data_IF_708944078721
#
_entry.id   IF_708944078721
#
_cell.length_a   1.000
_cell.length_b   1.000
_cell.length_c   1.000
_cell.angle_alpha   90.00
_cell.angle_beta   90.00
_cell.angle_gamma   90.00
#
_symmetry.space_group_name_H-M   'P 1'
#
loop_
_entity.id
_entity.type
_entity.pdbx_description
1 polymer ?
#
# COMPACT_ATOMS: atom_id res chain seq x y z
N UNK A 1 -17.33 3.85 10.72
CA UNK A 1 -17.64 5.25 11.88
C UNK A 1 -16.04 5.77 12.32
N UNK A 2 -16.41 6.95 12.48
CA UNK A 2 -15.13 7.97 12.55
C UNK A 2 -14.42 7.66 13.78
N UNK A 3 -13.02 8.07 13.86
CA UNK A 3 -12.07 7.61 14.91
C UNK A 3 -12.14 6.03 15.33
N UNK A 4 -12.48 5.37 14.33
CA UNK A 4 -12.68 4.08 15.02
C UNK A 4 -11.43 3.12 15.46
N UNK A 5 -9.78 3.70 14.76
CA UNK A 5 -8.64 3.06 15.30
C UNK A 5 -7.74 4.06 15.68
N UNK A 6 -8.71 5.12 16.25
CA UNK A 6 -7.44 6.58 15.83
C UNK A 6 -6.47 6.31 17.70
N UNK A 7 -5.29 6.59 16.84
CA UNK A 7 -4.35 6.32 17.76
C UNK A 7 -3.92 4.86 18.33
N UNK A 8 -4.32 4.30 17.28
CA UNK A 8 -3.74 2.85 17.78
C UNK A 8 -2.75 2.61 17.42
N UNK A 9 -1.23 2.93 18.09
CA UNK A 9 -0.36 2.95 17.79
C UNK A 9 0.52 1.34 17.65
N UNK A 10 -0.07 0.73 18.15
CA UNK A 10 0.66 -1.03 18.11
C UNK A 10 -0.05 -1.40 16.82
N UNK A 11 -1.14 -1.10 15.71
CA UNK A 11 -1.76 -1.55 14.82
C UNK A 11 -0.74 -1.62 13.52
N UNK A 12 0.20 -2.96 13.31
CA UNK A 12 1.11 -2.92 12.27
C UNK A 12 0.47 -3.63 11.00
N UNK A 13 -0.91 -3.72 10.93
CA UNK A 13 -1.79 -4.35 9.55
C UNK A 13 -2.77 -4.07 9.70
N UNK A 14 -3.76 -3.78 8.34
CA UNK A 14 -5.03 -3.79 8.29
C UNK A 14 -5.39 -3.78 7.01
N UNK A 15 -5.96 -5.02 6.94
CA UNK A 15 -7.10 -4.98 5.68
C UNK A 15 -8.75 -4.86 5.91
N UNK A 16 -8.57 -3.91 4.84
CA UNK A 16 -9.84 -3.25 4.79
C UNK A 16 -10.35 -4.34 3.81
N UNK A 17 -11.61 -4.88 4.11
CA UNK A 17 -12.77 -5.70 3.27
C UNK A 17 -13.47 -4.81 2.52
N UNK A 18 -14.33 -6.26 1.38
CA UNK A 18 -14.32 -5.58 0.34
C UNK A 18 -16.35 -5.39 0.23
N UNK A 19 -16.70 -5.26 1.87
CA UNK A 19 -17.47 -4.42 1.71
C UNK A 19 -17.81 -3.16 2.70
N UNK A 20 -16.40 -2.33 2.57
CA UNK A 20 -16.12 -1.13 3.38
C UNK A 20 -15.81 -0.15 1.75
N UNK A 21 -17.27 0.60 1.71
CA UNK A 21 -17.16 1.50 0.76
C UNK A 21 -16.32 3.00 0.96
N UNK A 22 -16.40 3.15 2.59
CA UNK A 22 -15.99 4.56 3.07
C UNK A 22 -15.71 4.55 4.17
N UNK A 23 -13.69 4.99 4.15
CA UNK A 23 -12.99 5.51 5.37
C UNK A 23 -13.15 6.75 5.62
N UNK A 24 -14.04 6.33 6.63
CA UNK A 24 -14.31 8.04 7.70
C UNK A 24 -12.94 8.50 8.19
N UNK A 25 -13.13 10.05 8.58
CA UNK A 25 -12.42 10.91 9.26
C UNK A 25 -12.20 10.19 10.53
N UNK A 26 -10.42 10.23 10.53
CA UNK A 26 -9.22 10.19 11.30
C UNK A 26 -9.46 8.19 11.62
N UNK A 27 -10.20 7.82 10.79
CA UNK A 27 -10.25 6.31 10.98
C UNK A 27 -9.18 5.47 11.64
N UNK A 28 -7.83 5.47 11.38
CA UNK A 28 -6.29 5.17 11.45
C UNK A 28 -5.79 6.27 11.83
N UNK A 29 -5.93 7.63 12.22
CA UNK A 29 -4.90 9.10 11.85
C UNK A 29 -3.93 7.99 13.61
N UNK A 30 -2.52 8.65 13.62
CA UNK A 30 -1.89 7.77 14.41
C UNK A 30 -1.44 6.53 14.60
N UNK A 31 -1.73 5.55 13.72
CA UNK A 31 -1.30 4.12 13.50
C UNK A 31 0.01 4.53 13.82
N UNK A 32 0.59 4.37 14.76
CA UNK A 32 2.50 4.82 13.99
C UNK A 32 2.99 3.25 13.64
N UNK A 33 2.45 1.77 14.16
CA UNK A 33 3.25 0.97 13.80
C UNK A 33 2.51 0.82 12.22
N UNK A 34 1.74 1.40 11.55
CA UNK A 34 1.37 0.83 10.56
C UNK A 34 2.38 1.19 9.36
N UNK A 35 2.65 0.13 8.59
CA UNK A 35 3.71 0.40 7.15
C UNK A 35 3.04 -0.03 5.96
N UNK A 36 2.04 -0.22 5.64
CA UNK A 36 1.67 -0.50 4.44
C UNK A 36 -0.16 -0.20 4.29
N UNK A 37 -0.79 0.33 3.49
CA UNK A 37 -2.18 0.26 2.93
C UNK A 37 -2.31 0.03 2.02
N UNK A 38 -3.32 -0.75 1.73
CA UNK A 38 -3.75 -1.16 0.06
C UNK A 38 -5.49 -0.51 0.68
N UNK A 39 -5.92 0.52 -0.24
CA UNK A 39 -7.12 1.01 -0.42
C UNK A 39 -7.76 0.15 -1.95
N UNK A 40 -8.63 -0.51 -1.08
CA UNK A 40 -9.40 -1.63 -2.15
C UNK A 40 -10.15 -0.83 -3.09
N UNK A 41 -10.43 -1.49 -4.37
CA UNK A 41 -11.35 -0.86 -5.47
C UNK A 41 -12.67 -0.02 -5.04
N UNK A 42 -13.52 -0.96 -3.84
CA UNK A 42 -14.89 -1.41 -3.59
C UNK A 42 -14.58 0.25 -2.96
N UNK A 43 -13.42 0.88 -2.30
CA UNK A 43 -13.18 2.18 -1.48
C UNK A 43 -13.73 3.09 -2.39
N UNK A 44 -15.05 3.74 -2.13
CA UNK A 44 -15.05 5.16 -3.22
C UNK A 44 -14.68 6.57 -2.53
N UNK A 45 -14.68 6.14 -0.97
CA UNK A 45 -14.03 7.86 -0.13
C UNK A 45 -13.27 7.50 0.81
N UNK A 46 -11.92 8.74 1.31
CA UNK A 46 -11.31 8.46 2.18
C UNK A 46 -11.57 9.77 3.17
N UNK A 47 -11.59 10.12 4.06
CA UNK A 47 -12.48 10.89 4.97
C UNK A 47 -11.00 12.07 5.23
N UNK A 48 -11.27 13.03 5.75
CA UNK A 48 -9.96 13.98 6.78
C UNK A 48 -9.53 13.03 7.68
N UNK A 49 -8.17 13.48 7.59
CA UNK A 49 -7.05 12.83 8.27
C UNK A 49 -6.81 11.09 8.47
N UNK A 50 -8.03 10.63 7.26
CA UNK A 50 -8.08 8.90 7.95
C UNK A 50 -6.77 8.21 8.02
N UNK A 51 -5.59 8.60 7.67
CA UNK A 51 -4.20 8.10 7.73
C UNK A 51 -3.45 8.98 8.45
N UNK A 52 -3.33 10.02 8.74
CA UNK A 52 -2.56 11.14 9.29
C UNK A 52 -1.50 10.73 10.14
N UNK A 53 -0.50 11.28 10.94
CA UNK A 53 0.58 10.88 11.67
C UNK A 53 0.94 9.74 11.59
N UNK A 54 0.29 8.50 10.56
CA UNK A 54 0.81 6.89 10.13
C UNK A 54 2.78 7.28 10.27
N UNK A 55 3.42 7.42 11.23
CA UNK A 55 4.44 7.71 11.37
C UNK A 55 5.61 6.76 10.69
N UNK A 56 5.37 5.27 10.76
CA UNK A 56 5.87 3.88 9.90
C UNK A 56 5.30 3.78 8.57
N UNK A 57 4.38 4.37 7.68
CA UNK A 57 3.27 4.01 6.53
C UNK A 57 4.18 4.51 5.70
N UNK A 58 5.10 3.63 4.68
CA UNK A 58 5.70 3.34 3.75
C UNK A 58 4.87 3.13 2.42
N UNK A 59 4.44 2.39 2.51
CA UNK A 59 3.65 1.79 1.24
C UNK A 59 1.88 2.08 1.27
N UNK A 60 1.80 2.83 0.32
CA UNK A 60 0.52 3.27 -0.32
C UNK A 60 -0.37 2.30 -1.56
N UNK A 61 -0.60 1.23 -1.04
CA UNK A 61 -1.01 0.99 -2.54
C UNK A 61 -2.77 1.23 -3.30
N UNK A 62 -2.94 2.13 -3.53
CA UNK A 62 -4.53 2.09 -4.27
C UNK A 62 -5.07 1.39 -5.35
N UNK A 63 -5.66 0.10 -5.32
CA UNK A 63 -6.54 -0.47 -6.75
C UNK A 63 -6.91 -0.08 -7.89
N UNK A 64 -6.78 -0.47 -8.39
CA UNK A 64 -7.01 -0.68 -9.74
C UNK A 64 -8.72 -0.10 -9.95
N UNK A 65 -9.08 0.76 -10.39
CA UNK A 65 -10.85 0.34 -10.61
C UNK A 65 -10.93 2.02 -11.39
N UNK A 66 -11.78 1.88 -12.49
CA UNK A 66 -12.71 2.76 -13.29
C UNK A 66 -13.22 3.84 -12.78
N UNK A 67 -13.88 3.82 -11.59
CA UNK A 67 -14.15 5.01 -10.32
C UNK A 67 -12.81 5.58 -10.05
N UNK A 68 -13.13 7.05 -9.94
CA UNK A 68 -12.38 7.60 -8.80
C UNK A 68 -12.96 7.54 -7.83
N UNK A 69 -11.56 7.90 -6.87
CA UNK A 69 -11.92 7.51 -5.20
C UNK A 69 -11.26 9.33 -4.66
N UNK A 70 -12.55 9.30 -3.67
CA UNK A 70 -12.73 10.63 -3.36
C UNK A 70 -12.24 11.13 -2.24
N UNK A 71 -11.71 12.30 -1.77
CA UNK A 71 -11.85 12.57 -0.48
C UNK A 71 -11.95 13.88 -0.27
N UNK A 72 -12.12 14.45 1.07
CA UNK A 72 -12.55 15.51 1.45
C UNK A 72 -12.33 16.84 0.89
N UNK A 73 -13.04 17.59 -0.16
CA UNK A 73 -12.86 18.80 -0.63
C UNK A 73 -12.66 20.36 -0.33
N UNK A 74 -13.30 20.17 1.39
CA UNK A 74 -13.91 22.00 1.78
C UNK A 74 -12.58 22.30 2.49
N UNK A 75 -11.32 21.33 2.68
CA UNK A 75 -10.61 22.46 3.28
C UNK A 75 -8.96 22.10 3.07
N UNK A 76 -8.09 23.25 2.74
CA UNK A 76 -6.67 23.01 2.41
C UNK A 76 -5.81 22.55 3.60
N UNK A 77 -6.89 22.02 4.64
CA UNK A 77 -5.79 21.23 5.95
C UNK A 77 -6.26 20.07 5.96
N UNK A 78 -7.22 19.13 5.58
CA UNK A 78 -8.04 17.93 5.94
C UNK A 78 -6.88 16.76 4.78
N UNK A 79 -5.46 16.81 5.17
CA UNK A 79 -5.02 15.78 4.40
C UNK A 79 -5.05 14.52 5.04
N UNK A 80 -5.92 13.30 3.81
CA UNK A 80 -6.33 12.46 4.27
C UNK A 80 -4.52 11.11 5.23
N UNK A 81 -3.39 11.78 4.18
CA UNK A 81 -1.96 11.01 4.41
C UNK A 81 -1.31 12.31 5.15
N UNK A 82 -1.42 13.17 5.58
CA UNK A 82 -0.62 13.77 6.41
C UNK A 82 0.27 13.29 7.37
N UNK A 83 1.52 13.98 6.99
CA UNK A 83 3.21 13.33 8.32
C UNK A 83 3.26 11.96 7.94
N UNK A 84 2.51 11.39 6.80
CA UNK A 84 3.05 10.02 6.42
C UNK A 84 4.42 9.61 5.59
N UNK A 85 5.51 9.16 5.91
CA UNK A 85 6.82 9.05 5.03
C UNK A 85 6.57 8.29 3.99
N UNK A 86 5.70 8.01 3.10
CA UNK A 86 5.03 7.32 1.98
C UNK A 86 6.41 7.32 0.93
N UNK A 87 6.78 6.05 0.43
CA UNK A 87 8.17 5.98 -0.28
C UNK A 87 7.76 5.50 -0.85
N UNK A 88 6.95 4.42 -1.78
CA UNK A 88 5.91 3.76 -2.43
C UNK A 88 5.01 3.91 -2.33
N UNK A 89 4.36 4.67 -3.93
CA UNK A 89 3.09 4.49 -4.35
C UNK A 89 2.53 4.51 -5.92
N UNK A 90 1.64 3.31 -5.20
CA UNK A 90 0.68 2.49 -6.58
C UNK A 90 -0.77 3.60 -6.54
N UNK A 91 -0.50 4.23 -7.88
CA UNK A 91 -2.52 5.01 -8.05
C UNK A 91 -2.79 4.00 -9.11
N UNK A 92 -4.09 2.90 -8.95
CA UNK A 92 -4.54 2.06 -9.60
C UNK A 92 -5.40 2.77 -10.35
N UNK A 93 -6.00 4.13 -9.88
CA UNK A 93 -7.22 5.08 -10.62
C UNK A 93 -7.30 6.50 -10.46
N UNK A 94 -7.69 7.10 -10.97
CA UNK A 94 -8.17 8.76 -10.33
C UNK A 94 -8.38 9.26 -9.20
N UNK A 95 -7.86 10.56 -8.85
CA UNK A 95 -8.01 10.69 -7.33
C UNK A 95 -8.60 11.78 -7.71
N UNK A 96 -10.04 12.17 -6.38
CA UNK A 96 -10.29 13.80 -6.77
C UNK A 96 -9.83 13.86 -4.99
N UNK A 97 -9.75 15.36 -4.96
CA UNK A 97 -9.60 15.73 -3.32
C UNK A 97 -8.91 14.92 -2.49
N UNK A 98 -8.04 13.71 -2.97
CA UNK A 98 -6.92 12.96 -1.92
C UNK A 98 -6.13 13.65 -1.60
N UNK A 99 -5.74 13.74 -1.06
CA UNK A 99 -3.86 14.69 -0.66
C UNK A 99 -3.25 13.60 0.11
N UNK A 100 -1.96 13.33 -0.68
CA UNK A 100 -0.74 12.38 -0.13
C UNK A 100 0.04 13.17 -0.60
N UNK A 101 0.99 12.77 0.67
CA UNK A 101 2.29 13.40 0.96
C UNK A 101 3.45 12.87 0.10
N UNK A 102 3.60 14.11 -0.81
CA UNK A 102 4.48 13.20 -2.15
C UNK A 102 6.11 13.23 -1.71
N UNK A 103 6.53 14.18 -0.44
CA UNK A 103 8.32 14.27 -0.14
C UNK A 103 8.49 13.37 -0.21
N UNK A 104 8.26 12.12 -0.05
CA UNK A 104 9.30 10.98 0.74
C UNK A 104 8.87 10.09 -0.75
N UNK A 105 8.36 10.25 -1.62
CA UNK A 105 8.14 9.32 -2.40
C UNK A 105 9.16 9.00 -3.30
N UNK A 106 9.96 7.75 -2.99
CA UNK A 106 11.07 7.27 -4.39
C UNK A 106 10.39 6.25 -5.16
N UNK A 107 9.52 6.03 -5.23
CA UNK A 107 8.71 4.71 -6.50
C UNK A 107 7.30 5.34 -6.14
N UNK A 108 6.75 5.69 -7.73
CA UNK A 108 5.84 5.90 -8.29
C UNK A 108 4.96 5.08 -9.41
N UNK A 109 4.01 4.06 -8.73
CA UNK A 109 3.49 3.23 -9.99
C UNK A 109 1.98 3.98 -10.29
N UNK A 110 1.88 3.92 -11.86
CA UNK A 110 0.48 4.33 -12.12
C UNK A 110 0.06 3.23 -13.07
N UNK A 111 -1.19 3.10 -12.25
CA UNK A 111 -2.04 1.51 -12.89
C UNK A 111 -2.95 2.15 -14.40
N UNK A 112 -3.30 1.00 -15.32
CA UNK A 112 -3.86 1.30 -16.45
C UNK A 112 -4.89 2.16 -16.59
N UNK A 113 -6.30 1.63 -15.43
CA UNK A 113 -7.47 2.95 -15.57
C UNK A 113 -7.08 4.48 -15.00
N UNK A 114 -5.59 5.17 -14.90
CA UNK A 114 -5.69 6.44 -14.46
C UNK A 114 -5.26 6.76 -15.65
N UNK A 115 -6.39 8.02 -15.87
CA UNK A 115 -6.44 8.59 -17.22
C UNK A 115 -5.80 10.03 -16.94
N UNK A 116 -6.10 10.71 -15.81
CA UNK A 116 -5.77 11.28 -14.91
C UNK A 116 -4.66 11.86 -13.42
N UNK A 117 -3.90 12.40 -13.48
CA UNK A 117 -3.34 12.72 -12.39
C UNK A 117 -3.54 14.10 -11.61
N UNK A 118 -4.43 14.05 -10.74
CA UNK A 118 -4.84 15.31 -10.20
C UNK A 118 -3.80 16.30 -9.13
N UNK A 119 -4.02 16.98 -8.64
CA UNK A 119 -3.04 18.15 -7.91
C UNK A 119 -2.48 17.51 -6.68
N UNK A 120 -2.18 16.29 -6.59
CA UNK A 120 -1.70 16.22 -4.96
C UNK A 120 -0.35 17.11 -4.61
N UNK A 121 0.13 17.99 -5.16
CA UNK A 121 1.19 18.82 -4.53
C UNK A 121 2.52 18.17 -6.06
N UNK A 122 3.63 18.66 -5.21
CA UNK A 122 4.93 18.35 -6.19
C UNK A 122 5.90 16.98 -5.58
N UNK A 123 5.87 16.22 -6.46
CA UNK A 123 7.06 15.49 -5.90
C UNK A 123 8.44 15.56 -5.63
N UNK A 124 8.97 15.22 -4.59
CA UNK A 124 10.17 16.17 -4.30
C UNK A 124 11.64 15.19 -5.08
N UNK A 125 12.51 15.74 -4.61
CA UNK A 125 14.15 15.54 -5.50
C UNK A 125 14.19 13.82 -5.67
N UNK A 126 13.41 13.30 -4.07
CA UNK A 126 13.69 11.91 -4.05
C UNK A 126 13.55 10.63 -4.90
N UNK A 127 12.20 10.95 -5.87
CA UNK A 127 11.71 10.36 -6.74
C UNK A 127 12.39 9.80 -7.99
N UNK A 128 12.95 8.84 -7.83
CA UNK A 128 13.96 7.96 -8.51
C UNK A 128 13.38 7.19 -9.36
N UNK A 129 11.98 6.69 -9.69
CA UNK A 129 11.13 5.55 -10.87
C UNK A 129 10.09 5.91 -10.65
N UNK A 130 9.80 6.24 -12.02
CA UNK A 130 8.29 6.70 -12.25
C UNK A 130 7.33 5.22 -13.24
N UNK A 131 6.79 4.10 -12.75
CA UNK A 131 5.98 3.22 -13.69
C UNK A 131 5.30 3.50 -14.64
N UNK A 132 4.62 3.53 -15.23
CA UNK A 132 3.43 3.51 -15.89
C UNK A 132 2.53 2.20 -16.54
N UNK A 133 1.63 1.73 -16.28
CA UNK A 133 1.01 0.47 -16.53
C UNK A 133 -0.26 1.32 -17.83
N UNK A 134 -0.24 2.62 -18.22
CA UNK A 134 -1.14 2.98 -19.32
C UNK A 134 -0.20 2.52 -20.39
N UNK A 135 -0.98 2.29 -21.96
CA UNK A 135 -0.71 2.15 -22.91
C UNK A 135 -0.61 3.96 -23.23
N UNK A 136 -1.44 4.67 -22.89
CA UNK A 136 -2.04 5.91 -23.58
C UNK A 136 -1.25 6.69 -22.33
N UNK A 137 -0.79 7.60 -22.62
CA UNK A 137 -0.05 8.70 -21.45
C UNK A 137 -1.28 9.22 -20.54
N UNK A 138 -1.05 9.30 -19.28
CA UNK A 138 -1.93 9.71 -19.13
C UNK A 138 -1.84 11.37 -18.29
N UNK A 139 -2.64 12.03 -18.15
CA UNK A 139 -2.81 13.71 -18.43
C UNK A 139 -2.27 14.36 -16.47
N UNK A 140 -1.27 14.73 -16.70
CA UNK A 140 -0.42 14.85 -15.35
C UNK A 140 -0.06 16.42 -15.40
N UNK A 141 -0.32 17.23 -14.60
CA UNK A 141 0.29 18.57 -14.24
C UNK A 141 1.94 18.81 -14.17
N UNK A 142 2.54 19.85 -14.89
CA UNK A 142 3.94 19.98 -14.71
C UNK A 142 4.58 19.85 -13.50
N UNK A 143 3.54 20.90 -12.35
CA UNK A 143 4.42 21.12 -11.49
C UNK A 143 4.17 20.32 -10.15
N UNK A 144 3.51 19.03 -10.80
CA UNK A 144 3.61 17.87 -10.33
C UNK A 144 4.88 17.34 -10.18
N UNK A 145 5.97 17.66 -11.13
CA UNK A 145 7.16 17.62 -10.61
C UNK A 145 8.68 18.61 -10.98
N UNK A 146 9.54 18.54 -9.80
CA UNK A 146 10.75 19.24 -9.96
C UNK A 146 11.12 19.09 -11.12
N UNK A 147 12.13 20.30 -11.35
CA UNK A 147 13.16 20.30 -12.68
C UNK A 147 14.04 19.19 -12.62
N UNK A 148 14.62 18.74 -11.25
CA UNK A 148 15.63 17.78 -10.82
C UNK A 148 14.86 15.95 -11.23
N UNK A 149 13.53 15.80 -11.30
CA UNK A 149 12.61 14.55 -11.49
C UNK A 149 12.64 14.30 -12.97
N UNK A 150 12.62 15.58 -13.57
CA UNK A 150 12.91 15.59 -15.53
C UNK A 150 14.29 14.64 -15.74
N UNK A 151 15.12 15.24 -14.84
CA UNK A 151 16.74 15.07 -15.15
C UNK A 151 16.75 13.28 -14.79
N UNK A 152 16.62 13.20 -13.08
CA UNK A 152 17.38 12.36 -12.57
C UNK A 152 16.08 10.98 -12.36
N UNK A 153 14.74 11.45 -12.85
CA UNK A 153 14.29 10.30 -12.62
C UNK A 153 14.09 9.23 -13.86
N UNK A 154 13.72 7.71 -13.74
CA UNK A 154 13.86 6.67 -14.69
C UNK A 154 12.34 6.85 -14.99
N UNK A 155 11.10 6.77 -16.38
CA UNK A 155 10.45 6.37 -16.77
C UNK A 155 10.03 5.67 -17.07
N UNK A 156 9.81 4.36 -16.90
CA UNK A 156 8.97 2.89 -17.37
C UNK A 156 7.98 3.22 -17.92
N UNK A 157 7.69 2.70 -19.21
CA UNK A 157 6.83 2.34 -20.28
C UNK A 157 6.22 1.06 -20.69
N UNK A 158 4.79 0.98 -20.61
CA UNK A 158 4.98 -0.25 -21.68
C UNK A 158 5.64 -0.51 -22.95
N UNK A 159 5.74 -1.55 -23.42
CA UNK A 159 6.86 -2.07 -24.57
C UNK A 159 5.28 -1.80 -25.54
N UNK A 160 6.16 -0.99 -26.55
CA UNK A 160 5.60 -0.38 -27.36
C UNK A 160 4.95 1.15 -27.59
N UNK A 161 5.01 1.86 -26.31
CA UNK A 161 4.50 2.82 -26.32
C UNK A 161 5.21 3.89 -25.84
N UNK A 162 6.48 3.83 -25.84
CA UNK A 162 7.34 4.60 -25.81
C UNK A 162 7.44 5.98 -26.84
N UNK A 163 7.06 5.72 -28.39
CA UNK A 163 6.75 6.81 -29.00
C UNK A 163 5.34 7.80 -28.33
N UNK A 164 4.42 7.19 -27.87
CA UNK A 164 3.76 8.32 -27.31
C UNK A 164 3.79 9.02 -26.58
N UNK A 165 4.52 8.31 -25.42
CA UNK A 165 5.15 9.24 -24.06
C UNK A 165 6.38 10.08 -24.40
N UNK A 166 7.14 9.79 -25.48
CA UNK A 166 8.16 10.82 -26.19
C UNK A 166 7.57 12.12 -26.68
N UNK A 167 5.95 12.24 -27.15
CA UNK A 167 5.58 13.69 -27.63
C UNK A 167 4.37 13.90 -26.36
N UNK A 168 3.85 13.23 -25.59
CA UNK A 168 3.25 13.47 -24.59
C UNK A 168 3.57 14.94 -23.77
N UNK A 169 2.28 15.93 -23.44
CA UNK A 169 2.68 16.71 -22.53
C UNK A 169 3.18 16.47 -21.09
N UNK A 170 4.34 17.15 -20.80
CA UNK A 170 4.91 16.86 -19.28
C UNK A 170 5.75 15.13 -19.64
N UNK A 171 5.51 13.80 -20.04
CA UNK A 171 6.17 13.01 -20.21
C UNK A 171 7.59 13.15 -21.11
N UNK A 172 7.18 13.63 -21.97
CA UNK A 172 8.52 13.97 -23.51
C UNK A 172 9.42 14.69 -23.00
N UNK A 173 9.21 15.34 -21.77
CA UNK A 173 10.74 16.23 -21.21
C UNK A 173 11.44 15.52 -20.01
N UNK A 174 10.51 14.17 -19.93
CA UNK A 174 11.95 12.88 -18.62
C UNK A 174 13.13 13.06 -19.76
N UNK A 175 14.25 12.71 -19.23
CA UNK A 175 15.59 12.78 -19.74
C UNK A 175 15.46 11.08 -20.42
N UNK A 176 15.12 10.19 -19.45
CA UNK A 176 15.11 8.84 -19.32
C UNK A 176 13.71 8.16 -19.45
N UNK A 177 13.79 7.60 -20.38
CA UNK A 177 11.88 7.21 -20.74
C UNK A 177 12.35 5.86 -21.41
N UNK A 178 12.19 4.59 -20.72
CA UNK A 178 12.61 3.18 -20.74
C UNK A 178 11.41 2.21 -21.66
N UNK A 179 11.01 1.36 -22.56
CA UNK A 179 10.31 0.55 -22.23
C UNK A 179 10.41 -0.61 -21.16
N UNK A 180 9.59 -1.33 -20.55
CA UNK A 180 9.99 -2.13 -20.04
C UNK A 180 9.34 -3.62 -20.59
N UNK A 181 10.20 -4.27 -20.84
CA UNK A 181 9.85 -5.82 -21.24
C UNK A 181 9.40 -6.90 -20.31
N UNK A 182 7.96 -6.76 -21.01
CA UNK A 182 6.54 -7.52 -20.21
C UNK A 182 7.64 -8.96 -19.48
N UNK A 183 8.40 -9.81 -20.33
CA UNK A 183 9.23 -10.92 -19.72
C UNK A 183 10.25 -10.53 -18.53
N UNK A 184 10.47 -9.49 -18.68
CA UNK A 184 11.32 -9.41 -17.21
C UNK A 184 10.89 -9.84 -16.33
N UNK A 185 11.95 -10.31 -15.76
CA UNK A 185 11.62 -10.92 -14.25
C UNK A 185 12.80 -10.32 -13.19
N UNK A 186 11.61 -10.32 -11.85
CA UNK A 186 12.52 -10.00 -10.59
C UNK A 186 12.86 -10.48 -9.65
N UNK A 187 13.21 -10.56 -8.97
CA UNK A 187 13.51 -10.98 -7.95
C UNK A 187 12.70 -10.99 -6.66
N UNK A 188 11.70 -11.59 -5.95
CA UNK A 188 10.97 -12.03 -4.60
C UNK A 188 12.32 -12.33 -3.82
N UNK A 189 12.73 -11.51 -2.85
CA UNK A 189 13.74 -11.82 -1.58
C UNK A 189 13.15 -12.22 -0.45
N UNK A 190 12.98 -13.27 0.34
CA UNK A 190 12.35 -13.49 1.92
C UNK A 190 13.62 -13.52 2.62
N UNK A 191 13.51 -13.05 3.72
CA UNK A 191 14.00 -12.64 4.47
C UNK A 191 13.52 -13.17 5.69
N UNK A 192 14.38 -14.59 6.70
CA UNK A 192 13.91 -14.92 8.22
C UNK A 192 14.88 -14.77 9.05
N UNK A 193 14.67 -13.73 10.48
CA UNK A 193 15.42 -13.40 11.46
C UNK A 193 16.08 -12.38 10.78
N UNK A 194 16.34 -11.70 9.37
CA UNK A 194 17.25 -10.90 9.24
C UNK A 194 18.65 -11.37 7.96
N UNK A 195 18.22 -12.36 7.67
CA UNK A 195 18.74 -13.54 7.11
C UNK A 195 18.51 -14.16 5.70
N UNK A 196 18.99 -14.00 4.68
CA UNK A 196 18.16 -14.74 3.18
C UNK A 196 17.70 -16.22 3.31
N UNK A 197 16.34 -16.55 3.38
CA UNK A 197 15.87 -17.66 3.22
C UNK A 197 15.87 -18.06 2.32
N UNK A 198 14.85 -17.56 1.23
CA UNK A 198 15.01 -17.57 -0.35
C UNK A 198 14.72 -16.44 -1.51
N UNK A 199 14.58 -17.11 -2.60
CA UNK A 199 14.76 -16.22 -4.06
C UNK A 199 13.84 -17.07 -4.84
N UNK A 200 12.78 -16.00 -5.22
CA UNK A 200 11.84 -16.24 -6.27
C UNK A 200 12.15 -15.31 -7.86
N UNK A 201 11.70 -16.25 -8.85
CA UNK A 201 11.66 -14.87 -9.44
C UNK A 201 10.39 -14.88 -10.79
N UNK A 202 10.26 -13.82 -10.82
CA UNK A 202 8.51 -13.33 -10.78
C UNK A 202 8.73 -12.20 -12.21
N UNK A 203 7.49 -12.50 -13.14
CA UNK A 203 7.78 -11.64 -14.28
C UNK A 203 7.05 -10.19 -13.84
N UNK A 204 7.52 -8.81 -14.03
CA UNK A 204 6.96 -8.25 -13.77
C UNK A 204 5.22 -8.14 -14.43
N UNK A 205 4.18 -7.50 -13.32
CA UNK A 205 2.99 -7.47 -13.54
C UNK A 205 2.10 -9.14 -13.22
N UNK A 206 2.94 -9.67 -13.28
CA UNK A 206 2.86 -11.26 -12.64
C UNK A 206 1.94 -11.17 -11.31
N UNK A 207 1.34 -11.95 -10.58
CA UNK A 207 0.55 -11.89 -9.45
C UNK A 207 2.02 -12.10 -8.31
N UNK A 208 2.35 -11.82 -7.24
CA UNK A 208 2.80 -12.30 -6.31
C UNK A 208 2.28 -13.55 -5.36
N UNK A 209 2.65 -14.74 -5.19
CA UNK A 209 2.41 -15.93 -4.94
C UNK A 209 3.19 -15.70 -3.50
N UNK A 210 2.76 -15.69 -2.41
CA UNK A 210 4.01 -15.93 -1.44
C UNK A 210 4.16 -17.60 -0.99
N UNK A 211 5.28 -17.45 -0.63
CA UNK A 211 5.74 -18.86 -0.04
C UNK A 211 4.95 -19.67 1.06
N UNK A 212 5.38 -20.65 1.09
CA UNK A 212 4.38 -21.27 2.20
C UNK A 212 5.09 -20.85 3.33
N UNK A 213 4.79 -20.49 5.08
CA UNK A 213 4.83 -20.60 6.27
C UNK A 213 6.18 -21.38 6.70
N UNK A 214 7.33 -21.33 6.26
CA UNK A 214 8.29 -22.18 7.08
C UNK A 214 8.09 -22.55 8.26
N UNK A 215 8.01 -24.07 8.46
CA UNK A 215 7.76 -24.74 10.22
C UNK A 215 9.16 -24.77 10.47
N UNK A 216 9.52 -24.73 12.08
CA UNK A 216 10.48 -24.74 12.76
C UNK A 216 10.57 -25.32 14.09
N UNK A 217 10.57 -26.28 14.60
CA UNK A 217 10.71 -26.80 15.72
C UNK A 217 10.53 -26.27 16.89
N UNK A 218 9.77 -25.62 18.18
CA UNK A 218 9.66 -25.29 19.00
C UNK A 218 9.43 -23.88 18.52
N UNK A 219 9.07 -23.44 17.84
CA UNK A 219 9.19 -21.66 17.15
C UNK A 219 7.78 -21.93 16.44
N UNK A 220 7.35 -20.47 16.50
CA UNK A 220 5.66 -19.72 16.29
C UNK A 220 6.45 -18.82 14.79
N UNK A 221 6.04 -19.01 13.84
CA UNK A 221 6.39 -18.13 12.57
C UNK A 221 5.78 -16.90 12.86
N UNK A 222 6.31 -15.66 12.04
CA UNK A 222 5.50 -14.20 12.71
C UNK A 222 4.20 -14.36 11.38
N UNK A 223 4.28 -15.22 10.54
CA UNK A 223 3.79 -14.78 9.22
C UNK A 223 4.62 -14.01 8.58
N UNK A 224 4.53 -14.06 6.90
CA UNK A 224 5.26 -12.82 6.21
C UNK A 224 4.73 -11.51 6.30
N UNK A 225 5.77 -10.76 6.19
CA UNK A 225 5.60 -9.22 5.89
C UNK A 225 4.33 -9.08 4.29
N UNK A 226 3.68 -7.91 4.35
CA UNK A 226 3.33 -7.77 3.41
C UNK A 226 3.80 -7.48 2.30
N UNK A 227 2.83 -8.54 0.75
CA UNK A 227 4.31 -7.95 -0.82
C UNK A 227 3.27 -7.23 -1.86
N UNK A 228 3.32 -6.54 -2.69
CA UNK A 228 2.55 -5.94 -3.94
C UNK A 228 2.00 -6.94 -4.41
N UNK A 229 0.30 -6.91 -4.36
CA UNK A 229 0.06 -8.07 -5.40
C UNK A 229 0.46 -8.59 -6.47
N UNK A 230 1.01 -7.72 -7.26
CA UNK A 230 1.98 -7.38 -8.68
C UNK A 230 2.83 -7.47 -8.64
N UNK A 231 4.20 -8.12 -9.48
CA UNK A 231 5.66 -8.01 -9.53
C UNK A 231 5.72 -6.84 -9.77
N UNK A 232 6.57 -5.51 -9.17
CA UNK A 232 6.60 -4.22 -9.38
C UNK A 232 7.79 -4.60 -10.79
N UNK A 233 8.38 -2.90 -11.28
CA UNK A 233 9.77 -3.02 -11.91
C UNK A 233 10.76 -3.50 -11.13
N UNK A 234 11.07 -3.79 -10.10
CA UNK A 234 12.29 -3.81 -9.72
C UNK A 234 12.04 -5.47 -8.24
N UNK A 235 13.14 -5.46 -7.37
CA UNK A 235 12.64 -6.91 -6.43
C UNK A 235 12.56 -6.05 -5.50
N UNK A 236 11.47 -7.43 -4.96
CA UNK A 236 10.79 -7.15 -3.68
C UNK A 236 11.45 -7.89 -3.05
N UNK A 237 10.82 -7.02 -1.29
CA UNK A 237 12.01 -7.87 0.18
C UNK A 237 10.71 -8.43 0.77
N UNK A 238 10.29 -9.40 0.88
CA UNK A 238 9.53 -10.22 2.26
C UNK A 238 10.17 -10.27 3.42
N UNK A 239 9.88 -10.19 4.96
CA UNK A 239 10.35 -10.60 5.94
C UNK A 239 9.48 -11.77 6.65
N UNK A 240 9.64 -12.58 7.55
CA UNK A 240 9.44 -13.07 8.19
C UNK A 240 10.42 -13.25 9.85
N UNK A 241 9.86 -13.85 10.75
CA UNK A 241 10.20 -13.82 11.64
C UNK A 241 10.04 -15.33 12.80
N UNK A 242 10.73 -16.02 13.50
CA UNK A 242 10.61 -16.83 14.30
C UNK A 242 10.81 -16.44 16.05
N UNK A 243 9.59 -16.77 16.57
CA UNK A 243 9.43 -16.36 17.88
C UNK A 243 9.22 -17.90 18.62
N UNK A 244 10.22 -18.17 20.04
CA UNK A 244 10.04 -19.08 20.75
C UNK A 244 8.40 -19.41 21.41
N UNK A 245 8.00 -20.71 21.04
CA UNK A 245 7.10 -21.13 21.11
C UNK A 245 6.97 -21.35 22.78
N UNK A 246 6.46 -20.29 23.23
CA UNK A 246 6.67 -20.12 24.69
C UNK A 246 5.34 -21.86 25.23
N UNK A 247 5.78 -22.37 25.66
CA UNK A 247 5.82 -23.90 26.11
C UNK A 247 4.97 -23.26 27.61
N UNK A 248 3.70 -23.28 26.96
CA UNK A 248 2.69 -23.03 28.09
C UNK A 248 2.03 -24.38 27.84
N UNK A 249 2.08 -25.05 29.20
CA UNK A 249 1.79 -26.99 29.16
C UNK A 249 0.22 -27.10 28.41
N UNK A 250 0.28 -28.00 27.35
CA UNK A 250 -0.77 -28.52 26.98
C UNK A 250 -2.27 -27.76 27.51
N UNK A 251 -2.77 -26.92 27.20
CA UNK A 251 -4.09 -26.67 26.70
C UNK A 251 -3.84 -26.64 24.97
N UNK A 252 -4.73 -27.82 24.62
CA UNK A 252 -5.81 -28.13 23.32
C UNK A 252 -6.17 -26.48 23.20
N UNK A 253 -5.65 -26.13 22.34
CA UNK A 253 -5.91 -24.86 21.25
C UNK A 253 -6.67 -25.46 20.34
N UNK A 254 -7.71 -25.36 20.14
CA UNK A 254 -8.81 -25.76 19.13
C UNK A 254 -8.28 -24.74 17.90
N UNK A 255 -8.13 -25.33 16.89
CA UNK A 255 -7.64 -24.50 15.55
C UNK A 255 -8.79 -23.47 15.00
N UNK A 256 -9.15 -22.84 15.79
CA UNK A 256 -9.81 -21.75 15.39
C UNK A 256 -9.02 -20.64 15.61
N UNK A 257 -8.84 -19.74 14.39
CA UNK A 257 -8.11 -18.44 14.56
C UNK A 257 -9.65 -17.37 15.17
N UNK A 258 -8.59 -16.10 15.98
CA UNK A 258 -9.63 -15.41 16.07
C UNK A 258 -10.68 -14.32 15.16
N UNK A 259 -11.30 -14.40 15.35
CA UNK A 259 -12.22 -13.98 14.22
C UNK A 259 -12.89 -12.19 14.63
N UNK A 260 -12.35 -11.42 13.57
CA UNK A 260 -13.65 -10.42 13.35
C UNK A 260 -14.79 -10.87 13.53
N UNK A 261 -15.91 -10.37 14.41
CA UNK A 261 -17.00 -10.68 14.02
C UNK A 261 -18.08 -9.13 14.40
N UNK A 262 -18.80 -8.71 13.18
CA UNK A 262 -19.75 -7.59 13.27
C UNK A 262 -21.08 -7.66 13.38
N UNK A 263 -21.58 -7.49 15.00
CA UNK A 263 -22.82 -7.79 14.99
C UNK A 263 -23.40 -6.09 15.41
N UNK A 264 -24.48 -5.72 14.74
CA UNK A 264 -25.00 -4.59 15.27
C UNK A 264 -24.65 -3.11 14.91
N UNK A 265 -23.91 -3.32 13.91
CA UNK A 265 -22.71 -2.16 13.69
C UNK A 265 -21.97 -1.96 14.57
N UNK A 266 -21.21 -2.71 15.55
CA UNK A 266 -19.95 -2.75 16.10
C UNK A 266 -19.19 -3.92 15.84
N UNK A 267 -17.80 -3.58 15.66
CA UNK A 267 -16.82 -4.40 15.69
C UNK A 267 -16.45 -5.35 16.99
N UNK A 268 -16.34 -6.84 17.05
CA UNK A 268 -15.91 -7.27 18.01
C UNK A 268 -14.80 -8.35 17.44
N UNK A 269 -13.71 -8.59 19.06
CA UNK A 269 -12.97 -9.49 18.25
C UNK A 269 -13.52 -11.36 18.82
N UNK A 270 -13.32 -11.92 18.55
CA UNK A 270 -14.03 -13.18 19.16
C UNK A 270 -13.14 -14.38 19.20
N UNK A 271 -12.72 -14.77 19.97
CA UNK A 271 -11.20 -15.49 20.34
C UNK A 271 -11.95 -17.00 20.32
N UNK A 272 -11.01 -18.19 20.30
CA UNK A 272 -10.90 -19.18 19.79
C UNK A 272 -12.01 -20.26 21.13
N UNK A 273 -11.64 -19.31 22.55
CA UNK A 273 -12.57 -19.64 23.52
C UNK A 273 -13.69 -19.38 24.11
N UNK A 274 -14.36 -18.92 22.81
CA UNK A 274 -15.74 -18.03 22.66
C UNK A 274 -15.72 -16.64 23.30
N UNK A 275 -14.57 -16.10 24.06
CA UNK A 275 -14.91 -14.86 24.64
C UNK A 275 -14.77 -14.04 23.73
N UNK A 276 -15.46 -12.92 23.88
CA UNK A 276 -15.71 -11.70 22.47
C UNK A 276 -15.39 -10.10 23.56
N UNK A 277 -14.48 -9.84 22.92
CA UNK A 277 -13.89 -8.22 23.10
C UNK A 277 -14.31 -7.20 22.04
N UNK A 278 -14.60 -6.14 22.67
CA UNK A 278 -14.93 -5.07 22.18
C UNK A 278 -13.37 -4.08 21.37
N UNK A 279 -13.03 -3.16 20.98
CA UNK A 279 -12.39 -2.77 19.78
C UNK A 279 -11.29 -2.04 21.10
N UNK A 280 -11.77 -1.78 22.37
CA UNK A 280 -10.87 -1.57 23.39
C UNK A 280 -10.28 -2.40 24.40
N UNK A 281 -10.31 -3.74 23.63
CA UNK A 281 -10.33 -5.05 24.69
C UNK A 281 -10.54 -5.46 25.89
N UNK A 282 -12.18 -4.97 25.97
CA UNK A 282 -13.36 -5.40 27.46
C UNK A 282 -13.51 -5.98 26.62
N UNK A 283 -13.84 -7.70 27.93
CA UNK A 283 -14.50 -8.66 27.47
C UNK A 283 -16.00 -8.10 27.82
N UNK A 284 -16.56 -8.83 26.71
CA UNK A 284 -18.30 -8.61 27.08
C UNK A 284 -19.19 -10.21 27.53
#
# INVERSE_FOLDING_TARGET
NEKLFLRCCNLAYVTIGNNVANIHDNAFCGCDSLTSITIPKNVDYIGSYAYSECSSLRYLHIEDNERDLKGDAEAFSDKQFYNCPIEELYLGRNTTDVDINLNNIKSLTIGNPVTNVDKYGTFNSSLETISLMCSNPPVIARECFLSSNYVNSVVYVPQGTLAAYQVADVWKDFWDIQEYVLDKKFCVNYYIDGELYAVDSVKHCDTIILREEPIKEGYTFSGWSEAPETMPAHDVEIYGNFFLSSAVDNIDVPTKKSQKVIENNQLFILLPNGKKYNVMGQEL
#
